data_IF_929553340749
#
_entry.id   IF_929553340749
#
_cell.length_a   1.000
_cell.length_b   1.000
_cell.length_c   1.000
_cell.angle_alpha   90.00
_cell.angle_beta   90.00
_cell.angle_gamma   90.00
#
_symmetry.space_group_name_H-M   'P 1'
#
loop_
_entity.id
_entity.type
_entity.pdbx_description
1 polymer ?
#
# COMPACT_ATOMS: atom_id res chain seq x y z
N UNK A 1 -45.89 -2.14 -53.48
CA UNK A 1 -44.08 -2.44 -53.87
C UNK A 1 -43.41 -1.92 -52.43
N UNK A 2 -42.22 -2.47 -51.95
CA UNK A 2 -41.65 -2.49 -50.92
C UNK A 2 -41.34 -1.56 -50.18
N UNK A 3 -41.56 -1.12 -49.21
CA UNK A 3 -41.15 -0.24 -47.64
C UNK A 3 -39.34 -0.61 -48.09
N UNK A 4 -37.81 -0.02 -47.45
CA UNK A 4 -37.30 0.33 -47.00
C UNK A 4 -37.27 1.83 -45.95
N UNK A 5 -37.45 1.39 -44.67
CA UNK A 5 -37.17 2.43 -43.72
C UNK A 5 -35.58 1.99 -43.76
N UNK A 6 -34.55 3.29 -43.62
CA UNK A 6 -33.48 3.25 -43.35
C UNK A 6 -33.08 3.57 -42.19
N UNK A 7 -33.04 2.38 -41.02
CA UNK A 7 -32.97 2.65 -39.69
C UNK A 7 -31.66 3.01 -39.58
N UNK A 8 -31.00 4.15 -38.71
CA UNK A 8 -30.20 4.20 -38.74
C UNK A 8 -29.40 3.87 -37.38
N UNK A 9 -28.39 2.98 -37.38
CA UNK A 9 -27.77 2.49 -36.38
C UNK A 9 -27.02 3.38 -35.77
N UNK A 10 -27.74 4.18 -34.81
CA UNK A 10 -26.48 5.12 -34.02
C UNK A 10 -25.66 3.82 -33.03
N UNK A 11 -24.24 4.82 -33.84
CA UNK A 11 -23.16 4.07 -33.06
C UNK A 11 -23.26 4.27 -31.53
N UNK A 12 -23.30 4.26 -30.84
CA UNK A 12 -22.24 4.33 -29.12
C UNK A 12 -21.13 4.05 -29.51
N UNK A 13 -20.15 4.86 -29.79
CA UNK A 13 -18.93 5.50 -29.31
C UNK A 13 -18.88 5.10 -27.75
N UNK A 14 -18.56 3.87 -27.47
CA UNK A 14 -17.76 3.66 -26.27
C UNK A 14 -16.99 4.22 -25.97
N UNK A 15 -17.51 4.90 -25.41
CA UNK A 15 -16.46 6.26 -24.62
C UNK A 15 -15.82 5.46 -23.81
N UNK A 16 -13.83 5.24 -24.26
CA UNK A 16 -13.38 4.36 -22.76
C UNK A 16 -13.57 5.04 -21.56
N UNK A 17 -14.11 5.03 -20.64
CA UNK A 17 -13.73 5.71 -19.49
C UNK A 17 -12.08 5.08 -19.97
N UNK A 18 -11.06 6.31 -19.39
CA UNK A 18 -10.17 6.30 -18.67
C UNK A 18 -10.39 6.28 -17.31
N UNK A 19 -10.12 5.01 -16.92
CA UNK A 19 -10.03 4.43 -15.46
C UNK A 19 -9.44 5.61 -14.86
N UNK A 20 -9.75 5.42 -13.91
CA UNK A 20 -9.11 6.47 -12.91
C UNK A 20 -8.34 6.10 -12.68
N UNK A 21 -7.32 7.14 -12.53
CA UNK A 21 -5.60 6.51 -11.90
C UNK A 21 -5.11 7.77 -11.20
N UNK A 22 -4.63 6.52 -10.28
CA UNK A 22 -3.81 7.51 -8.99
C UNK A 22 -3.09 8.54 -9.22
N UNK A 23 -3.41 10.04 -8.39
CA UNK A 23 -2.57 11.03 -9.24
C UNK A 23 -1.61 12.06 -7.97
N UNK A 24 -0.66 12.72 -8.15
CA UNK A 24 -0.52 13.65 -6.89
C UNK A 24 -1.38 14.57 -6.71
N UNK A 25 -2.02 14.87 -7.20
CA UNK A 25 -3.59 16.15 -6.91
C UNK A 25 -4.27 15.77 -6.12
N UNK A 26 -5.20 14.40 -6.52
CA UNK A 26 -5.54 13.94 -5.66
C UNK A 26 -5.39 12.90 -4.14
N UNK A 27 -4.12 12.46 -4.80
CA UNK A 27 -4.02 10.95 -3.76
C UNK A 27 -2.71 11.05 -3.42
N UNK A 28 -2.72 10.57 -2.23
CA UNK A 28 -1.20 10.73 -1.53
C UNK A 28 -0.49 9.48 -1.35
N UNK A 29 0.97 9.82 -1.81
CA UNK A 29 1.55 8.48 -1.33
C UNK A 29 2.79 9.20 0.33
N UNK A 30 2.98 8.35 1.19
CA UNK A 30 3.87 8.31 2.52
C UNK A 30 4.54 7.16 2.29
N UNK A 31 5.67 7.19 3.19
CA UNK A 31 6.31 6.20 3.55
C UNK A 31 6.77 6.57 4.95
N UNK A 32 6.81 5.40 6.00
CA UNK A 32 6.83 5.95 7.53
C UNK A 32 8.47 5.69 7.70
N UNK A 33 8.81 7.10 8.05
CA UNK A 33 10.80 7.18 7.78
C UNK A 33 10.99 7.36 9.10
N UNK A 34 10.95 6.89 10.29
CA UNK A 34 10.90 6.51 11.17
C UNK A 34 11.96 5.45 11.73
N UNK A 35 11.80 4.51 11.20
CA UNK A 35 12.81 3.54 11.05
C UNK A 35 14.42 3.66 10.83
N UNK A 36 15.00 4.07 11.24
CA UNK A 36 16.49 4.40 10.64
C UNK A 36 17.46 3.08 10.33
N UNK A 37 18.20 2.89 9.42
CA UNK A 37 19.30 2.51 9.44
C UNK A 37 20.42 2.25 10.84
N UNK A 38 21.01 1.13 11.34
CA UNK A 38 21.49 0.76 12.12
C UNK A 38 22.46 0.63 11.92
N UNK A 39 24.09 0.87 12.57
CA UNK A 39 25.28 0.99 12.99
C UNK A 39 25.82 1.73 11.32
N UNK A 40 25.11 2.45 10.91
CA UNK A 40 25.40 3.68 10.76
C UNK A 40 26.17 5.05 11.05
N UNK A 41 27.30 5.43 10.79
CA UNK A 41 27.61 6.86 11.32
C UNK A 41 27.59 7.99 10.71
N UNK A 42 26.50 8.07 9.43
CA UNK A 42 26.10 9.22 8.81
C UNK A 42 24.59 9.35 7.90
N UNK A 43 24.16 8.02 8.22
CA UNK A 43 22.56 7.86 7.25
C UNK A 43 21.67 8.08 9.37
N UNK A 44 20.94 9.24 9.10
CA UNK A 44 20.07 10.05 10.12
C UNK A 44 18.48 10.14 9.78
N UNK A 45 18.13 10.53 10.76
CA UNK A 45 16.63 10.91 10.25
C UNK A 45 16.66 11.64 8.95
N UNK A 46 17.27 12.51 8.47
CA UNK A 46 17.32 13.37 7.40
C UNK A 46 17.82 12.76 6.15
N UNK A 47 18.23 11.76 6.25
CA UNK A 47 18.21 10.96 4.94
C UNK A 47 17.25 10.20 4.84
N UNK A 48 16.94 9.43 6.19
CA UNK A 48 15.20 8.62 5.58
C UNK A 48 13.77 9.98 5.18
N UNK A 49 14.37 11.09 5.73
CA UNK A 49 12.79 11.80 4.82
C UNK A 49 13.20 12.04 3.44
N UNK A 50 14.44 12.56 3.47
CA UNK A 50 14.80 12.54 2.02
C UNK A 50 14.74 11.50 1.03
N UNK A 51 14.21 10.48 1.88
CA UNK A 51 14.16 9.15 0.72
C UNK A 51 12.51 9.51 0.44
N UNK A 52 11.89 9.40 1.87
CA UNK A 52 10.33 10.00 1.20
C UNK A 52 9.87 10.86 0.85
N UNK A 53 10.40 12.25 0.46
CA UNK A 53 10.70 13.27 0.26
C UNK A 53 10.88 13.02 -1.37
N UNK A 54 11.53 12.50 -1.84
CA UNK A 54 12.48 11.56 -3.17
C UNK A 54 11.32 10.83 -4.07
N UNK A 55 10.28 10.39 -3.19
CA UNK A 55 9.29 9.53 -3.47
C UNK A 55 7.90 10.29 -3.70
N UNK A 56 8.10 11.23 -3.35
CA UNK A 56 6.79 12.18 -3.52
C UNK A 56 6.03 12.50 -2.26
N UNK A 57 6.25 11.89 -1.10
CA UNK A 57 5.89 12.20 0.02
C UNK A 57 5.06 13.62 0.32
N UNK A 58 3.60 13.38 0.64
CA UNK A 58 3.02 14.73 0.64
C UNK A 58 2.04 15.02 2.27
N UNK A 59 2.98 14.07 3.07
CA UNK A 59 2.36 14.10 4.14
C UNK A 59 3.21 13.11 5.06
N UNK A 60 3.70 13.00 6.53
CA UNK A 60 4.67 12.00 6.90
C UNK A 60 3.49 11.93 8.40
N UNK A 61 3.79 10.42 8.43
CA UNK A 61 3.38 9.65 9.79
C UNK A 61 3.94 10.07 11.00
N UNK A 62 3.32 10.76 11.84
CA UNK A 62 3.59 10.89 13.41
C UNK A 62 3.39 9.75 14.34
N UNK A 63 3.86 8.59 14.98
CA UNK A 63 2.81 7.92 15.93
C UNK A 63 3.52 7.77 17.25
N UNK A 64 2.58 7.97 17.93
CA UNK A 64 3.00 8.04 19.47
C UNK A 64 1.63 7.23 20.39
N UNK A 65 2.75 6.11 21.16
CA UNK A 65 1.33 5.63 22.43
C UNK A 65 1.16 7.08 23.73
N UNK A 66 0.12 6.80 23.81
CA UNK A 66 -0.54 7.51 24.86
C UNK A 66 0.29 7.32 26.31
N UNK A 67 0.03 6.29 26.55
CA UNK A 67 1.46 6.21 27.35
C UNK A 67 2.72 6.38 27.74
N UNK A 68 3.45 6.64 26.13
CA UNK A 68 4.47 7.44 25.98
C UNK A 68 4.83 8.64 26.28
N UNK A 69 3.48 9.31 25.73
CA UNK A 69 3.40 10.87 26.17
C UNK A 69 3.09 11.04 27.42
N UNK A 70 2.41 10.59 27.92
CA UNK A 70 1.63 10.77 29.60
C UNK A 70 2.26 10.06 30.54
N UNK A 71 3.73 10.24 30.90
CA UNK A 71 4.52 9.33 31.73
C UNK A 71 4.06 8.96 32.74
N UNK A 72 3.01 9.85 33.66
CA UNK A 72 2.74 9.86 34.69
C UNK A 72 1.42 10.75 35.01
N UNK A 73 0.49 10.73 35.59
CA UNK A 73 -0.85 11.25 35.49
C UNK A 73 -0.67 13.01 34.91
N UNK A 74 -1.23 13.64 34.31
CA UNK A 74 -0.90 14.80 33.69
C UNK A 74 0.50 15.57 33.70
N UNK A 75 1.50 14.71 33.48
CA UNK A 75 2.71 14.54 33.49
C UNK A 75 3.44 14.25 31.65
N UNK A 76 3.42 14.94 31.31
CA UNK A 76 3.69 14.92 29.40
C UNK A 76 4.99 15.21 28.98
N UNK A 77 5.29 14.18 28.40
CA UNK A 77 6.76 14.02 27.33
C UNK A 77 6.85 14.82 26.01
N UNK A 78 6.60 15.95 25.91
CA UNK A 78 6.57 16.83 24.62
C UNK A 78 7.89 16.85 23.94
N UNK A 79 8.76 16.77 23.71
CA UNK A 79 10.11 16.46 23.47
C UNK A 79 10.03 16.38 21.85
N UNK A 80 9.07 14.89 21.43
CA UNK A 80 9.08 14.62 19.95
C UNK A 80 7.95 15.77 18.97
N UNK A 81 7.17 15.86 19.87
CA UNK A 81 5.84 17.16 19.52
C UNK A 81 6.50 18.77 19.36
N UNK A 82 7.88 18.80 20.19
CA UNK A 82 8.38 20.19 20.01
C UNK A 82 9.53 20.18 18.81
N UNK A 83 9.57 19.19 18.51
CA UNK A 83 10.93 18.63 17.32
C UNK A 83 10.23 18.83 16.16
N UNK A 84 9.05 18.14 16.24
CA UNK A 84 8.12 18.12 14.85
C UNK A 84 8.06 19.19 14.92
N UNK A 85 7.47 20.39 15.58
CA UNK A 85 6.83 21.71 15.61
C UNK A 85 8.19 22.61 14.93
N UNK A 86 9.09 22.52 15.23
CA UNK A 86 10.18 22.73 14.31
C UNK A 86 10.60 22.25 13.15
N UNK A 87 10.95 21.39 12.68
CA UNK A 87 11.19 20.47 11.91
C UNK A 87 10.37 20.28 10.38
N UNK A 88 9.13 19.42 11.15
CA UNK A 88 8.06 20.20 10.13
C UNK A 88 7.56 21.13 8.78
N UNK A 89 7.63 22.34 9.61
CA UNK A 89 7.26 23.40 9.33
C UNK A 89 7.94 23.82 8.38
N UNK A 90 9.93 24.01 8.46
CA UNK A 90 10.73 24.15 8.11
C UNK A 90 11.02 23.56 6.57
N UNK A 91 10.29 22.17 7.07
CA UNK A 91 9.86 21.98 5.07
C UNK A 91 8.99 21.95 4.45
N UNK A 92 8.21 22.25 5.03
CA UNK A 92 6.97 22.10 4.46
C UNK A 92 5.82 21.10 4.36
N UNK A 93 6.21 20.34 5.27
CA UNK A 93 5.99 18.54 5.60
C UNK A 93 4.62 18.66 6.18
N UNK A 94 2.99 18.69 5.87
CA UNK A 94 2.09 18.02 6.67
C UNK A 94 2.39 17.17 7.50
N UNK A 95 1.44 17.13 8.74
CA UNK A 95 1.70 15.50 9.36
C UNK A 95 0.01 14.97 9.79
N UNK A 96 0.40 12.99 9.39
CA UNK A 96 -0.53 12.69 10.04
C UNK A 96 -0.15 12.07 11.54
N UNK A 97 -0.99 12.91 12.20
CA UNK A 97 -0.87 12.78 13.61
C UNK A 97 -1.32 11.18 14.07
N UNK A 98 -0.63 9.98 14.73
CA UNK A 98 -1.37 8.53 15.39
C UNK A 98 -1.70 9.11 16.62
N UNK A 99 -2.21 9.38 17.45
CA UNK A 99 -1.96 8.78 18.80
C UNK A 99 -3.04 8.04 19.65
N UNK A 100 -2.27 6.91 19.80
CA UNK A 100 -2.67 5.53 20.50
C UNK A 100 -2.72 5.02 21.70
N UNK A 101 -4.66 5.45 22.35
CA UNK A 101 -4.94 4.64 23.56
C UNK A 101 -4.90 3.27 23.56
N UNK A 102 -4.73 2.92 22.30
CA UNK A 102 -4.88 1.28 22.05
C UNK A 102 -4.08 1.14 20.89
N UNK A 103 -2.79 0.27 21.26
CA UNK A 103 -2.14 -0.06 19.70
C UNK A 103 -1.82 -1.60 19.60
N UNK A 104 -2.09 -2.28 18.40
CA UNK A 104 -2.58 -3.52 18.20
C UNK A 104 -3.33 -4.25 19.59
N UNK A 105 -2.60 -5.10 19.91
CA UNK A 105 -3.38 -6.26 21.71
C UNK A 105 -2.72 -5.06 22.83
N UNK A 106 -2.23 -3.97 23.03
CA UNK A 106 -2.01 -3.06 24.20
C UNK A 106 -2.60 -2.16 24.07
N UNK A 107 -3.12 -2.00 25.38
CA UNK A 107 -3.77 -0.69 25.87
C UNK A 107 -3.08 0.71 26.19
N UNK A 108 -2.51 1.13 25.67
CA UNK A 108 -1.40 2.36 25.97
C UNK A 108 -2.12 3.40 26.23
N UNK A 109 -2.56 3.00 27.68
CA UNK A 109 -2.60 4.39 28.92
C UNK A 109 -2.23 4.65 29.75
N UNK A 110 -2.08 6.38 30.25
CA UNK A 110 -1.58 6.37 31.74
C UNK A 110 -1.61 5.05 32.58
N UNK A 111 -0.99 4.52 33.66
CA UNK A 111 -1.01 3.66 34.92
C UNK A 111 -1.95 3.54 35.44
N UNK A 112 -2.50 4.92 35.78
CA UNK A 112 -3.65 5.21 36.94
C UNK A 112 -5.15 4.38 35.90
N UNK A 113 -5.13 5.02 34.58
CA UNK A 113 -5.91 4.66 33.78
C UNK A 113 -6.78 3.19 33.38
N UNK A 114 -5.48 2.40 33.18
CA UNK A 114 -5.70 0.45 33.00
C UNK A 114 -6.74 0.51 33.11
N UNK A 115 -7.51 0.08 34.67
CA UNK A 115 -8.92 -0.12 34.60
C UNK A 115 -9.82 0.60 34.73
N UNK A 116 -9.27 2.01 33.99
CA UNK A 116 -10.88 3.02 33.75
C UNK A 116 -11.60 2.80 32.19
N UNK A 117 -12.90 2.51 32.00
CA UNK A 117 -13.48 2.59 31.27
C UNK A 117 -12.60 3.56 29.94
N UNK A 118 -13.20 3.34 28.62
CA UNK A 118 -12.95 4.33 28.02
C UNK A 118 -14.00 5.87 27.74
N UNK A 119 -15.04 4.82 27.87
CA UNK A 119 -16.47 5.63 27.85
C UNK A 119 -16.65 6.65 28.87
N UNK A 120 -15.89 6.36 29.95
CA UNK A 120 -15.96 7.32 31.02
C UNK A 120 -15.67 8.49 30.57
N UNK A 121 -15.50 9.71 31.75
CA UNK A 121 -15.49 11.03 31.75
C UNK A 121 -14.10 11.06 32.14
N UNK A 122 -13.74 10.55 32.99
CA UNK A 122 -12.18 10.08 33.21
C UNK A 122 -11.66 10.07 32.21
N UNK A 123 -11.33 9.38 31.51
CA UNK A 123 -10.58 9.09 30.31
C UNK A 123 -10.83 9.39 29.11
N UNK A 124 -12.15 10.35 29.05
CA UNK A 124 -11.98 11.30 28.14
C UNK A 124 -11.59 12.52 28.29
N UNK A 125 -12.04 12.99 29.08
CA UNK A 125 -11.19 14.32 30.14
C UNK A 125 -9.93 14.31 29.77
N UNK A 126 -8.97 13.31 30.11
CA UNK A 126 -7.74 13.32 30.03
C UNK A 126 -6.72 13.13 28.67
N UNK A 127 -7.65 12.27 27.61
CA UNK A 127 -7.63 12.54 26.50
C UNK A 127 -7.34 13.89 26.03
N UNK A 128 -8.66 14.83 26.00
CA UNK A 128 -8.67 15.35 25.68
C UNK A 128 -7.78 16.70 26.22
N UNK A 129 -6.81 17.06 27.51
CA UNK A 129 -6.22 17.55 27.91
C UNK A 129 -4.83 16.64 27.40
N UNK A 130 -4.30 15.96 27.10
CA UNK A 130 -3.44 15.25 26.54
C UNK A 130 -3.11 16.13 25.02
N UNK A 131 -5.09 16.37 23.77
CA UNK A 131 -4.94 16.98 22.61
C UNK A 131 -4.65 18.40 23.19
N UNK A 132 -5.16 19.19 23.89
CA UNK A 132 -4.69 20.31 24.21
C UNK A 132 -3.60 20.62 24.52
N UNK A 133 -2.66 19.53 25.54
CA UNK A 133 -1.04 20.05 25.22
C UNK A 133 -0.19 19.84 24.13
N UNK A 134 -1.08 19.13 23.59
CA UNK A 134 -0.30 18.62 22.23
C UNK A 134 -0.68 20.21 21.41
N UNK A 135 -1.62 19.82 21.14
CA UNK A 135 -1.94 21.86 20.40
C UNK A 135 -0.77 22.85 20.84
N UNK A 136 -0.64 23.25 21.85
CA UNK A 136 0.34 24.11 22.53
C UNK A 136 1.65 23.83 22.06
N UNK A 137 2.54 22.42 21.39
CA UNK A 137 3.28 22.25 21.47
C UNK A 137 3.77 22.01 19.98
N UNK A 138 2.80 22.31 18.94
CA UNK A 138 2.57 22.27 17.68
C UNK A 138 2.04 23.23 17.05
N UNK A 139 2.13 24.10 17.00
CA UNK A 139 1.11 25.48 17.15
C UNK A 139 1.63 25.87 15.36
N UNK A 140 2.65 25.17 15.13
CA UNK A 140 2.98 25.60 13.18
C UNK A 140 2.82 24.06 12.74
N UNK A 141 2.81 23.27 13.04
CA UNK A 141 2.50 22.17 12.44
C UNK A 141 1.24 22.30 11.83
N UNK A 142 1.35 21.42 10.71
CA UNK A 142 0.28 21.46 9.56
C UNK A 142 -0.39 20.18 9.82
N UNK A 143 -1.66 20.00 10.05
CA UNK A 143 -1.86 18.57 10.18
C UNK A 143 -2.86 17.85 9.26
N UNK A 144 -2.14 16.95 8.15
CA UNK A 144 -3.06 16.19 7.16
C UNK A 144 -4.30 15.31 7.76
N UNK A 145 -3.83 14.99 8.81
CA UNK A 145 -4.82 13.53 9.84
C UNK A 145 -4.86 13.81 11.26
N UNK A 146 -5.56 13.39 12.24
CA UNK A 146 -5.51 12.58 12.98
C UNK A 146 -6.10 11.56 13.28
N UNK A 147 -5.19 10.33 13.72
CA UNK A 147 -5.91 9.15 14.38
C UNK A 147 -5.55 8.87 15.07
N UNK A 148 -6.82 8.15 16.13
CA UNK A 148 -7.02 7.85 17.41
C UNK A 148 -7.26 6.41 17.62
N UNK A 149 -6.25 5.72 17.98
CA UNK A 149 -5.90 4.42 18.32
C UNK A 149 -5.08 3.42 16.88
N UNK A 150 -4.57 2.33 16.75
CA UNK A 150 -3.80 1.71 15.77
C UNK A 150 -4.48 0.23 16.19
N UNK A 151 -4.46 0.17 14.80
CA UNK A 151 -5.03 -1.65 15.08
C UNK A 151 -5.84 -2.11 16.06
N UNK A 152 -6.89 -1.40 16.51
CA UNK A 152 -7.10 -1.82 17.89
C UNK A 152 -8.12 -2.66 18.07
N UNK A 153 -9.04 -2.90 17.04
CA UNK A 153 -9.86 -4.41 16.55
C UNK A 153 -8.94 -5.63 17.22
N UNK A 154 -7.40 -5.78 17.38
CA UNK A 154 -6.66 -6.66 17.56
C UNK A 154 -6.95 -7.04 19.19
N UNK A 155 -7.20 -5.63 19.99
CA UNK A 155 -7.40 -5.73 21.40
C UNK A 155 -8.83 -5.85 21.62
N UNK A 156 -9.62 -5.43 21.18
CA UNK A 156 -10.88 -5.47 21.46
C UNK A 156 -11.99 -6.88 20.88
N UNK A 157 -10.95 -7.43 19.66
CA UNK A 157 -11.91 -8.66 19.07
C UNK A 157 -13.12 -8.48 18.97
N UNK A 158 -14.15 -10.00 19.48
CA UNK A 158 -15.50 -9.81 19.35
C UNK A 158 -15.98 -8.95 20.45
N UNK A 159 -15.69 -8.73 21.59
CA UNK A 159 -16.34 -8.14 22.87
C UNK A 159 -17.20 -6.70 22.23
N UNK A 160 -18.09 -6.78 21.61
CA UNK A 160 -19.22 -5.97 21.47
C UNK A 160 -19.55 -5.03 22.23
N UNK A 161 -19.18 -4.80 23.94
CA UNK A 161 -19.54 -3.99 24.70
C UNK A 161 -17.74 -2.86 24.76
N UNK A 162 -16.92 -3.67 24.42
CA UNK A 162 -15.77 -2.84 24.11
C UNK A 162 -15.52 -1.64 23.04
N UNK A 163 -16.26 -2.29 22.04
CA UNK A 163 -16.47 -1.42 20.81
C UNK A 163 -16.89 -0.39 21.17
N UNK A 164 -18.10 -0.71 21.92
CA UNK A 164 -19.00 0.48 22.13
C UNK A 164 -18.56 1.57 22.85
N UNK A 165 -17.90 0.68 23.95
CA UNK A 165 -16.96 1.76 24.82
C UNK A 165 -16.11 2.95 24.17
N UNK A 166 -15.49 1.87 23.41
CA UNK A 166 -14.20 2.53 22.63
C UNK A 166 -15.23 4.07 21.17
N UNK A 167 -16.63 3.06 21.29
CA UNK A 167 -16.72 4.25 20.12
C UNK A 167 -17.45 5.72 21.09
N UNK A 168 -17.59 5.29 22.15
CA UNK A 168 -18.41 6.45 22.85
C UNK A 168 -16.70 7.62 23.06
N UNK A 169 -15.56 6.99 23.65
CA UNK A 169 -14.18 7.47 23.63
C UNK A 169 -14.41 8.40 22.15
N UNK A 170 -14.26 7.55 21.20
CA UNK A 170 -13.87 7.84 20.41
C UNK A 170 -14.68 9.39 19.61
N UNK A 171 -15.96 9.05 19.51
CA UNK A 171 -16.80 10.09 18.92
C UNK A 171 -16.80 11.48 19.96
N UNK A 172 -16.58 11.35 21.23
CA UNK A 172 -15.94 12.41 22.39
C UNK A 172 -15.01 13.32 22.06
N UNK A 173 -13.69 12.40 21.77
CA UNK A 173 -12.31 12.78 21.76
C UNK A 173 -12.30 13.50 19.96
N UNK A 174 -13.14 12.99 18.91
CA UNK A 174 -12.49 13.71 18.00
C UNK A 174 -13.26 14.96 18.09
N UNK A 175 -14.40 15.03 18.06
CA UNK A 175 -15.21 16.48 18.34
C UNK A 175 -14.63 17.62 19.13
N UNK A 176 -13.81 17.41 20.36
CA UNK A 176 -12.95 18.22 20.93
C UNK A 176 -11.66 18.19 20.09
N UNK A 177 -10.94 17.36 19.04
CA UNK A 177 -9.68 17.55 17.99
C UNK A 177 -10.18 18.40 17.21
N UNK A 178 -11.91 18.68 16.46
CA UNK A 178 -12.51 19.64 15.88
C UNK A 178 -12.15 20.59 15.98
N UNK A 179 -12.26 21.19 17.57
CA UNK A 179 -12.35 22.63 18.13
C UNK A 179 -10.68 23.07 18.05
N UNK A 180 -9.74 22.08 18.13
CA UNK A 180 -8.47 22.48 18.35
C UNK A 180 -7.89 23.04 17.42
N UNK A 181 -8.17 22.27 16.03
CA UNK A 181 -7.92 22.38 14.78
C UNK A 181 -9.01 22.30 13.54
N UNK A 182 -9.49 23.17 13.03
CA UNK A 182 -10.77 23.57 12.50
C UNK A 182 -10.69 23.05 10.88
N UNK A 183 -11.50 22.49 10.48
CA UNK A 183 -11.39 21.59 9.59
C UNK A 183 -10.25 20.23 9.36
N UNK A 184 -10.15 19.64 10.74
CA UNK A 184 -8.90 18.28 10.71
C UNK A 184 -9.82 17.23 10.16
N UNK A 185 -9.30 16.55 9.67
CA UNK A 185 -9.79 14.91 9.19
C UNK A 185 -9.36 14.16 9.98
N UNK A 186 -9.81 13.73 10.77
CA UNK A 186 -10.27 12.51 11.88
C UNK A 186 -10.64 11.35 11.01
N UNK A 187 -9.70 10.41 11.82
CA UNK A 187 -9.63 8.58 11.27
C UNK A 187 -9.57 8.18 12.81
N UNK A 188 -9.79 6.54 12.39
CA UNK A 188 -8.95 5.68 13.83
C UNK A 188 -8.75 4.33 13.00
N UNK A 189 -7.65 3.96 13.14
CA UNK A 189 -7.34 2.69 12.30
C UNK A 189 -7.52 0.95 13.18
N UNK A 190 -7.83 0.13 12.09
CA UNK A 190 -8.98 -0.91 12.17
C UNK A 190 -7.46 -1.50 11.53
N UNK A 191 -7.07 -2.73 11.58
CA UNK A 191 -6.45 -3.74 10.88
C UNK A 191 -7.34 -3.97 9.44
N UNK A 192 -6.91 -4.46 8.39
CA UNK A 192 -8.05 -4.87 7.12
C UNK A 192 -8.84 -6.58 7.60
N UNK A 193 -8.04 -7.37 7.99
CA UNK A 193 -9.12 -8.22 8.98
C UNK A 193 -10.48 -7.92 10.23
N UNK A 194 -9.92 -7.04 10.56
CA UNK A 194 -10.85 -6.39 11.70
C UNK A 194 -11.68 -5.97 11.27
N UNK A 195 -11.80 -5.27 10.18
CA UNK A 195 -12.79 -4.71 9.71
C UNK A 195 -13.91 -5.41 9.13
N UNK A 196 -13.09 -6.59 8.29
CA UNK A 196 -13.67 -7.90 7.29
C UNK A 196 -14.80 -8.39 8.80
N UNK A 197 -13.91 -9.06 9.60
CA UNK A 197 -14.46 -9.85 10.42
C UNK A 197 -15.55 -9.29 11.45
N UNK A 198 -15.51 -8.20 11.46
CA UNK A 198 -16.51 -7.61 12.63
C UNK A 198 -17.06 -6.03 11.66
N UNK A 199 -17.65 -6.24 10.84
CA UNK A 199 -18.08 -4.89 10.07
C UNK A 199 -18.80 -4.28 10.33
N UNK A 200 -19.86 -4.83 11.01
CA UNK A 200 -21.17 -3.90 11.96
C UNK A 200 -20.69 -3.31 12.86
N UNK A 201 -19.65 -3.67 13.63
CA UNK A 201 -19.28 -2.74 14.60
C UNK A 201 -18.12 -1.73 14.23
N UNK A 202 -17.31 -2.69 13.26
CA UNK A 202 -16.27 -1.11 12.59
C UNK A 202 -17.03 -0.03 11.49
N UNK A 203 -17.82 -0.60 11.16
CA UNK A 203 -18.74 0.59 10.76
C UNK A 203 -19.22 1.48 11.66
N UNK A 204 -20.18 1.14 12.61
CA UNK A 204 -20.55 1.91 14.14
C UNK A 204 -19.67 2.66 14.13
N UNK A 205 -18.33 2.44 14.27
CA UNK A 205 -17.14 3.34 15.33
C UNK A 205 -16.90 3.84 13.92
N UNK A 206 -16.69 3.94 12.76
CA UNK A 206 -16.47 4.73 11.48
C UNK A 206 -17.43 5.39 11.07
N UNK A 207 -18.57 5.62 12.03
CA UNK A 207 -19.54 6.53 11.28
C UNK A 207 -19.27 7.82 11.45
N UNK A 208 -18.95 8.67 12.07
CA UNK A 208 -18.29 9.78 12.32
C UNK A 208 -16.45 10.31 11.61
N UNK A 209 -16.20 9.11 11.48
CA UNK A 209 -14.83 8.81 10.78
C UNK A 209 -14.80 9.87 9.75
N UNK A 210 -13.56 10.78 9.44
CA UNK A 210 -13.62 11.61 7.84
C UNK A 210 -13.01 11.05 7.12
N UNK A 211 -11.87 10.20 7.43
CA UNK A 211 -11.42 8.92 6.62
C UNK A 211 -11.44 7.43 7.29
N UNK A 212 -11.45 6.69 6.61
CA UNK A 212 -11.46 5.19 7.23
C UNK A 212 -10.18 4.82 6.86
N UNK A 213 -9.19 4.74 8.53
CA UNK A 213 -8.12 4.14 8.57
C UNK A 213 -8.12 2.70 8.53
N UNK A 214 -6.41 2.34 7.79
CA UNK A 214 -6.73 1.06 7.49
C UNK A 214 -4.98 0.47 7.70
N UNK A 215 -4.93 -0.44 8.84
CA UNK A 215 -3.68 -1.42 8.56
C UNK A 215 -3.45 -2.74 7.51
N UNK A 216 -2.48 -2.65 6.34
CA UNK A 216 -2.93 -3.73 5.50
C UNK A 216 -1.90 -4.72 5.36
N UNK A 217 -2.07 -6.00 5.45
CA UNK A 217 -0.65 -6.82 5.19
C UNK A 217 -1.14 -7.90 4.72
N UNK A 218 -1.14 -8.28 3.85
CA UNK A 218 -1.85 -9.52 3.22
C UNK A 218 -1.01 -10.84 3.91
N UNK A 219 -1.87 -11.41 4.76
CA UNK A 219 -1.01 -12.36 5.52
C UNK A 219 -2.12 -13.78 5.78
N UNK A 220 -1.56 -14.75 5.95
CA UNK A 220 -2.46 -15.59 6.66
C UNK A 220 -2.18 -15.44 8.22
N UNK A 221 -3.03 -16.27 8.57
CA UNK A 221 -3.15 -16.54 10.36
C UNK A 221 -2.09 -16.93 11.03
N UNK A 222 -0.68 -17.71 9.96
CA UNK A 222 0.15 -18.40 10.39
C UNK A 222 1.45 -17.29 10.25
N UNK A 223 0.97 -15.76 9.96
CA UNK A 223 2.00 -14.67 9.23
C UNK A 223 2.89 -15.03 7.86
N UNK A 224 2.16 -16.20 7.30
CA UNK A 224 2.87 -16.02 5.88
C UNK A 224 2.55 -15.39 4.65
N UNK A 225 2.70 -14.33 3.73
CA UNK A 225 2.25 -14.07 2.53
C UNK A 225 1.08 -14.65 2.32
N UNK A 226 -0.10 -13.72 1.77
CA UNK A 226 -1.33 -14.63 1.22
C UNK A 226 -0.65 -14.00 -0.24
N UNK A 227 -0.98 -14.48 -1.40
CA UNK A 227 -0.62 -14.58 -3.06
C UNK A 227 -1.19 -13.04 -2.93
N UNK A 228 0.21 -12.42 -3.96
CA UNK A 228 -0.03 -11.05 -4.59
C UNK A 228 -1.50 -10.88 -5.05
N UNK A 229 -2.27 -11.85 -5.76
CA UNK A 229 -3.51 -11.67 -6.69
C UNK A 229 -4.89 -11.73 -6.08
N UNK A 230 -4.75 -11.65 -4.04
CA UNK A 230 -5.00 -11.04 -3.44
C UNK A 230 -5.59 -9.49 -3.19
N UNK A 231 -4.48 -8.97 -3.82
CA UNK A 231 -5.16 -7.55 -3.33
C UNK A 231 -6.00 -6.82 -3.79
N UNK A 232 -5.94 -7.21 -5.27
CA UNK A 232 -7.36 -6.67 -6.03
C UNK A 232 -8.61 -7.08 -5.54
N UNK A 233 -8.87 -7.71 -4.86
CA UNK A 233 -10.24 -8.41 -4.31
C UNK A 233 -10.22 -8.00 -2.63
N UNK A 234 -9.11 -7.55 -2.08
CA UNK A 234 -9.42 -6.66 -0.81
C UNK A 234 -9.45 -5.24 -0.88
N UNK A 235 -8.79 -4.70 -2.12
CA UNK A 235 -9.59 -2.87 -1.93
C UNK A 235 -10.69 -2.86 -2.54
N UNK A 236 -10.96 -4.05 -3.50
CA UNK A 236 -12.65 -4.00 -3.62
C UNK A 236 -13.61 -4.01 -2.68
N UNK A 237 -13.28 -5.12 -1.63
CA UNK A 237 -13.74 -5.55 -0.61
C UNK A 237 -14.26 -4.51 -0.01
N UNK A 238 -12.98 -3.51 0.52
CA UNK A 238 -12.91 -2.43 1.54
C UNK A 238 -13.77 -1.22 0.59
N UNK A 239 -13.48 -1.00 -0.34
CA UNK A 239 -14.24 -0.30 -1.60
C UNK A 239 -15.60 -0.43 -1.18
N UNK A 240 -16.24 -1.39 -1.71
CA UNK A 240 -17.28 -2.01 -1.22
C UNK A 240 -18.18 -1.35 -0.07
N UNK A 241 -17.65 -1.67 1.54
CA UNK A 241 -18.27 -1.75 2.75
C UNK A 241 -17.88 -0.06 2.93
N UNK A 242 -17.08 0.92 2.57
CA UNK A 242 -16.83 2.30 2.00
C UNK A 242 -16.93 2.90 1.15
N UNK A 243 -18.08 2.88 0.30
CA UNK A 243 -17.77 3.49 -0.69
C UNK A 243 -18.54 4.61 -1.08
N UNK A 244 -19.14 5.39 0.38
CA UNK A 244 -18.98 7.06 0.23
C UNK A 244 -17.87 7.84 1.30
N UNK A 245 -16.60 6.87 1.66
CA UNK A 245 -15.93 7.24 2.41
C UNK A 245 -14.21 7.41 2.12
N UNK A 246 -13.31 8.18 1.90
CA UNK A 246 -12.09 8.12 1.79
C UNK A 246 -11.28 7.09 2.22
N UNK A 247 -10.81 6.10 2.05
CA UNK A 247 -9.73 5.34 2.90
C UNK A 247 -8.29 5.69 2.53
N UNK A 248 -7.59 5.50 3.80
CA UNK A 248 -5.88 6.00 4.25
C UNK A 248 -5.83 4.77 4.32
N UNK A 249 -4.58 4.09 3.78
CA UNK A 249 -3.77 2.87 4.46
C UNK A 249 -2.87 4.32 5.23
N UNK A 250 -2.87 3.70 6.70
CA UNK A 250 -1.81 4.37 7.43
C UNK A 250 -0.62 3.51 8.03
N UNK A 251 -1.05 2.55 7.64
CA UNK A 251 0.40 0.99 7.59
C UNK A 251 0.33 0.19 6.48
N UNK A 252 0.90 0.19 5.55
CA UNK A 252 0.87 -1.05 4.21
C UNK A 252 2.07 -1.32 3.82
N UNK A 253 2.13 -2.74 3.57
CA UNK A 253 3.33 -3.42 3.54
C UNK A 253 3.38 -4.81 3.17
N UNK A 254 4.72 -5.53 2.78
CA UNK A 254 5.08 -6.82 2.02
C UNK A 254 6.28 -7.51 3.23
N UNK A 255 6.32 -8.15 3.40
CA UNK A 255 7.44 -8.78 4.36
C UNK A 255 8.38 -9.52 3.00
N UNK A 256 9.54 -9.44 3.03
CA UNK A 256 10.52 -10.15 1.88
C UNK A 256 10.76 -11.46 3.16
N UNK A 257 11.10 -11.53 3.74
CA UNK A 257 11.35 -13.03 3.92
C UNK A 257 11.06 -14.23 3.41
N UNK A 258 12.06 -15.10 3.35
CA UNK A 258 11.91 -16.16 2.63
C UNK A 258 10.72 -17.44 4.21
N UNK A 259 10.89 -16.96 5.39
CA UNK A 259 10.22 -17.89 6.35
C UNK A 259 8.86 -17.34 6.43
N UNK A 260 8.73 -15.92 5.66
CA UNK A 260 6.97 -15.45 5.24
C UNK A 260 6.85 -15.91 4.49
N UNK A 261 7.25 -17.23 3.42
CA UNK A 261 7.31 -17.66 2.12
C UNK A 261 6.67 -16.35 0.89
N UNK A 262 7.92 -15.80 1.28
CA UNK A 262 8.02 -14.34 0.46
C UNK A 262 9.70 -14.14 -0.44
N UNK A 263 10.08 -13.42 -0.81
CA UNK A 263 11.14 -13.05 -1.17
C UNK A 263 11.32 -11.25 -1.69
N UNK A 264 12.35 -10.99 -1.94
CA UNK A 264 12.36 -9.44 -2.39
C UNK A 264 11.64 -9.24 -3.34
N UNK A 265 11.65 -9.89 -4.61
CA UNK A 265 10.81 -10.03 -5.95
C UNK A 265 9.46 -9.97 -5.74
N UNK A 266 8.63 -10.98 -4.74
CA UNK A 266 7.39 -11.04 -4.37
C UNK A 266 7.64 -9.80 -3.66
N UNK A 267 8.26 -8.93 -2.77
CA UNK A 267 7.81 -7.81 -2.27
C UNK A 267 8.27 -6.32 -3.59
N UNK A 268 8.30 -6.95 -4.33
CA UNK A 268 8.36 -5.58 -5.90
C UNK A 268 7.43 -5.64 -6.29
N UNK A 269 6.62 -7.12 -6.77
CA UNK A 269 5.79 -7.28 -7.79
C UNK A 269 4.52 -6.89 -6.68
N UNK A 270 4.41 -7.05 -5.19
CA UNK A 270 3.51 -6.41 -4.66
C UNK A 270 3.64 -4.86 -4.62
N UNK A 271 4.25 -3.99 -4.84
CA UNK A 271 4.09 -2.63 -5.51
C UNK A 271 3.94 -2.47 -6.62
N UNK A 272 3.79 -2.94 -7.35
CA UNK A 272 3.25 -3.20 -8.84
C UNK A 272 1.60 -3.90 -8.79
N UNK A 273 1.35 -4.39 -8.18
CA UNK A 273 0.21 -4.88 -7.80
C UNK A 273 -0.75 -4.09 -6.93
N UNK A 274 -0.12 -3.22 -6.00
CA UNK A 274 -0.43 -1.92 -5.19
C UNK A 274 -1.56 -1.31 -6.41
N UNK A 275 -0.40 -0.34 -6.96
CA UNK A 275 -0.49 0.70 -7.77
C UNK A 275 -1.43 -0.08 -8.88
N UNK A 276 -1.73 -0.64 -9.78
CA UNK A 276 -2.71 -1.82 -10.75
C UNK A 276 -3.97 -1.69 -9.60
N UNK A 277 -4.25 -1.75 -8.70
CA UNK A 277 -5.47 -1.98 -7.62
C UNK A 277 -5.80 -0.24 -7.20
N UNK A 278 -4.63 0.26 -7.27
CA UNK A 278 -5.18 1.50 -6.60
C UNK A 278 -5.33 2.49 -7.16
N UNK A 279 -5.02 2.30 -9.02
CA UNK A 279 -5.59 2.94 -9.93
C UNK A 279 -7.34 2.94 -10.17
N UNK A 280 -7.80 1.36 -10.05
CA UNK A 280 -8.88 1.15 -10.47
C UNK A 280 -9.74 1.68 -9.18
N UNK A 281 -9.13 2.37 -7.97
CA UNK A 281 -9.78 2.85 -7.13
C UNK A 281 -9.47 3.82 -6.28
N UNK A 282 -9.09 4.60 -7.68
CA UNK A 282 -7.91 6.00 -7.18
C UNK A 282 -8.97 7.33 -6.31
N UNK A 283 -10.44 6.96 -6.65
CA UNK A 283 -11.60 7.64 -5.87
C UNK A 283 -11.57 7.39 -4.76
N UNK A 284 -11.80 6.70 -4.58
CA UNK A 284 -11.71 6.00 -3.35
C UNK A 284 -10.82 5.70 -2.35
N UNK A 285 -9.50 5.20 -2.57
CA UNK A 285 -8.26 5.27 -1.86
C UNK A 285 -7.62 6.42 -1.80
N UNK A 286 -7.88 7.59 -0.79
CA UNK A 286 -7.02 8.65 -0.73
C UNK A 286 -5.31 8.77 -0.35
N UNK A 287 -4.82 7.96 0.58
CA UNK A 287 -3.86 7.37 0.78
C UNK A 287 -3.00 6.28 1.00
N UNK A 288 -1.71 5.99 0.60
CA UNK A 288 -1.33 4.75 1.06
C UNK A 288 0.29 4.85 2.08
N UNK A 289 0.52 4.81 3.00
CA UNK A 289 1.52 4.81 3.59
C UNK A 289 2.32 3.62 3.95
N UNK A 290 3.31 3.42 3.49
CA UNK A 290 4.05 2.25 3.62
C UNK A 290 4.84 1.81 4.65
N UNK A 291 5.07 1.25 5.20
CA UNK A 291 5.91 0.55 6.68
C UNK A 291 6.59 -0.09 6.59
N UNK A 292 7.83 0.02 7.33
CA UNK A 292 8.54 1.39 7.36
C UNK A 292 9.26 1.38 6.43
N UNK A 293 10.54 2.47 6.50
CA UNK A 293 11.70 2.86 5.44
C UNK A 293 12.49 1.76 5.08
N UNK A 294 12.96 0.93 6.31
CA UNK A 294 14.28 0.15 6.69
C UNK A 294 13.46 -1.04 7.48
N UNK A 295 14.29 -2.07 7.06
CA UNK A 295 14.26 -3.67 7.99
C UNK A 295 14.74 -3.24 9.39
N UNK A 296 14.64 -4.33 10.51
CA UNK A 296 14.43 -3.83 11.41
C UNK A 296 15.90 -5.17 11.78
N UNK A 297 16.64 -4.67 12.83
CA UNK A 297 17.45 -5.50 13.46
C UNK A 297 16.93 -6.52 14.46
N UNK A 298 17.97 -7.51 14.52
CA UNK A 298 17.14 -8.57 15.38
C UNK A 298 16.86 -8.01 17.34
N UNK A 299 18.04 -7.28 17.26
CA UNK A 299 17.68 -6.14 18.78
C UNK A 299 16.51 -5.96 18.87
N UNK A 300 15.87 -5.02 17.66
CA UNK A 300 14.66 -4.49 17.79
C UNK A 300 13.46 -5.68 17.77
N UNK A 301 13.57 -5.94 16.84
CA UNK A 301 12.75 -7.52 16.54
C UNK A 301 12.48 -8.22 17.89
N UNK A 302 13.42 -8.50 18.73
CA UNK A 302 13.47 -9.16 20.12
C UNK A 302 12.86 -8.15 20.75
N UNK A 303 12.72 -7.00 21.54
CA UNK A 303 11.89 -5.58 21.84
C UNK A 303 10.75 -5.94 21.44
N UNK A 304 10.56 -6.15 20.44
CA UNK A 304 9.13 -6.17 19.57
C UNK A 304 8.33 -7.30 19.99
N UNK A 305 9.11 -8.65 19.94
CA UNK A 305 8.78 -9.85 20.46
C UNK A 305 8.18 -10.01 21.81
N UNK A 306 8.95 -9.56 22.27
CA UNK A 306 8.57 -9.29 23.96
C UNK A 306 7.23 -8.01 24.71
N UNK A 307 7.17 -6.88 23.75
CA UNK A 307 6.09 -5.85 23.59
C UNK A 307 5.29 -6.56 23.36
N UNK A 308 4.65 -7.56 21.93
CA UNK A 308 3.55 -8.20 21.61
C UNK A 308 3.06 -9.33 22.13
N UNK A 309 4.23 -10.03 22.99
CA UNK A 309 3.91 -11.10 23.57
C UNK A 309 3.95 -12.41 22.33
N UNK A 310 4.78 -12.04 21.43
CA UNK A 310 4.91 -12.77 20.21
C UNK A 310 5.74 -13.20 19.98
N UNK A 311 6.11 -14.68 20.15
CA UNK A 311 7.57 -15.61 19.36
C UNK A 311 7.23 -16.39 18.03
N UNK A 312 6.18 -16.14 17.81
CA UNK A 312 6.17 -16.85 16.52
C UNK A 312 7.66 -16.43 15.32
N UNK A 313 7.93 -17.26 14.77
CA UNK A 313 9.28 -16.60 13.98
C UNK A 313 8.64 -16.53 12.30
N UNK A 314 7.73 -16.35 11.93
CA UNK A 314 7.20 -15.94 10.94
C UNK A 314 6.90 -14.20 10.97
N UNK A 315 5.92 -14.21 12.19
CA UNK A 315 5.40 -12.83 12.88
C UNK A 315 7.14 -12.14 12.80
N UNK A 316 7.69 -12.53 13.41
CA UNK A 316 9.20 -11.95 13.91
C UNK A 316 9.79 -11.51 12.68
N UNK A 317 9.66 -12.51 11.54
CA UNK A 317 10.86 -12.15 10.27
C UNK A 317 9.83 -11.25 9.36
N UNK A 318 8.45 -10.98 9.76
CA UNK A 318 7.59 -10.12 9.20
C UNK A 318 7.98 -8.73 9.46
N UNK A 319 7.98 -8.74 10.60
CA UNK A 319 8.07 -7.05 11.29
C UNK A 319 9.59 -6.76 10.51
N UNK A 320 10.45 -7.68 11.19
CA UNK A 320 11.82 -7.29 10.50
C UNK A 320 12.11 -7.39 8.56
N UNK A 321 11.68 -8.19 8.33
CA UNK A 321 11.94 -7.78 6.51
C UNK A 321 10.72 -7.17 5.68
N UNK A 322 9.73 -6.40 6.56
CA UNK A 322 8.37 -5.21 5.70
C UNK A 322 9.19 -3.93 5.13
N UNK A 323 10.98 -4.08 5.87
CA UNK A 323 11.25 -2.67 5.05
C UNK A 323 11.61 -2.81 3.51
N UNK A 324 11.55 -1.50 2.41
CA UNK A 324 12.07 -1.19 1.44
C UNK A 324 13.65 -1.32 1.53
N UNK A 325 14.32 -0.64 2.27
CA UNK A 325 15.66 -0.82 2.14
C UNK A 325 16.35 -2.15 3.46
N UNK A 326 17.55 -2.20 3.31
CA UNK A 326 17.89 -3.21 4.61
C UNK A 326 18.48 -2.30 5.87
N UNK A 327 18.54 -2.65 6.49
CA UNK A 327 18.56 -2.14 8.34
C UNK A 327 20.17 -2.00 8.47
N UNK A 328 21.18 -2.43 7.81
CA UNK A 328 22.45 -2.57 8.44
C UNK A 328 23.18 -1.46 7.35
N UNK A 329 24.26 -0.76 8.36
CA UNK A 329 25.17 0.23 7.40
C UNK A 329 23.75 1.26 7.25
N UNK A 330 24.41 2.23 5.95
CA UNK A 330 23.76 2.95 5.26
C UNK A 330 21.76 2.99 4.61
N UNK A 331 21.72 1.28 4.81
CA UNK A 331 20.97 0.83 4.10
C UNK A 331 20.89 0.33 2.91
N UNK A 332 20.44 -0.41 1.86
CA UNK A 332 20.75 -0.59 0.63
C UNK A 332 19.23 -0.61 0.22
N UNK A 333 18.92 -0.07 -0.39
CA UNK A 333 17.69 -0.13 -1.73
C UNK A 333 17.56 -1.79 -1.97
N UNK A 334 15.96 -2.45 -1.35
CA UNK A 334 15.87 -3.40 -1.69
C UNK A 334 15.40 -3.02 -2.98
N UNK A 335 15.10 -3.96 -3.86
CA UNK A 335 14.16 -3.95 -5.52
C UNK A 335 12.82 -3.23 -5.21
N UNK A 336 11.85 -3.47 -4.69
CA UNK A 336 10.89 -3.23 -3.79
C UNK A 336 10.49 -1.34 -3.66
N UNK A 337 11.91 -0.88 -3.28
CA UNK A 337 11.64 0.32 -3.54
C UNK A 337 12.14 1.52 -4.49
N UNK A 338 12.70 0.47 -5.59
CA UNK A 338 12.81 1.13 -6.86
C UNK A 338 11.45 1.31 -7.64
N UNK A 339 11.12 -0.51 -7.44
CA UNK A 339 9.69 -0.56 -8.36
C UNK A 339 8.89 0.93 -7.67
N UNK A 340 8.53 1.25 -6.44
CA UNK A 340 7.56 2.20 -5.59
C UNK A 340 8.11 3.54 -6.35
N UNK A 341 9.42 4.06 -6.21
CA UNK A 341 9.88 5.24 -7.04
C UNK A 341 9.58 5.24 -8.37
N UNK A 342 9.45 4.04 -9.08
CA UNK A 342 9.04 3.95 -10.66
C UNK A 342 7.35 4.46 -10.88
N UNK A 343 6.71 3.01 -9.90
CA UNK A 343 5.22 3.56 -9.81
C UNK A 343 4.83 4.77 -9.79
N UNK A 344 5.26 5.63 -8.93
CA UNK A 344 4.95 7.01 -8.32
C UNK A 344 5.51 8.08 -9.21
N UNK A 345 6.73 7.58 -10.29
CA UNK A 345 7.03 8.60 -10.73
C UNK A 345 6.07 8.20 -12.04
N UNK A 346 5.96 7.27 -12.93
CA UNK A 346 4.75 6.95 -13.66
C UNK A 346 3.21 7.44 -13.73
N UNK A 347 2.82 8.05 -12.17
CA UNK A 347 1.79 8.93 -12.03
C UNK A 347 1.53 10.36 -11.12
N UNK A 348 2.95 10.72 -11.75
CA UNK A 348 3.65 12.01 -11.05
C UNK A 348 3.57 12.01 -9.99
N UNK A 349 3.88 11.63 -8.85
CA UNK A 349 4.74 11.18 -7.27
C UNK A 349 5.87 12.28 -6.95
N UNK A 350 6.30 11.76 -7.99
CA UNK A 350 7.74 12.55 -8.16
C UNK A 350 8.72 12.44 -10.14
N UNK A 351 9.67 13.06 -9.81
CA UNK A 351 10.15 13.43 -11.18
C UNK A 351 11.79 12.79 -11.01
N UNK A 352 11.90 11.84 -10.10
CA UNK A 352 13.62 10.98 -10.01
C UNK A 352 13.77 11.01 -11.23
N UNK A 353 15.06 10.98 -11.50
CA UNK A 353 15.98 11.06 -13.12
C UNK A 353 16.32 8.91 -13.14
N UNK A 354 15.45 8.28 -12.96
CA UNK A 354 15.31 6.81 -12.61
C UNK A 354 14.88 6.07 -14.24
N UNK A 355 15.52 5.20 -14.57
CA UNK A 355 14.98 4.33 -15.57
C UNK A 355 14.60 3.40 -14.73
N UNK A 356 13.11 3.42 -15.34
CA UNK A 356 12.09 2.85 -14.86
C UNK A 356 11.86 1.60 -15.79
N UNK A 357 12.11 0.01 -16.01
CA UNK A 357 11.16 -0.62 -16.88
C UNK A 357 10.07 -0.24 -16.85
N UNK A 358 9.14 -0.12 -18.20
CA UNK A 358 7.48 0.15 -18.70
C UNK A 358 7.38 -1.35 -18.26
N UNK A 359 6.89 -1.39 -17.26
CA UNK A 359 5.64 -2.43 -16.62
C UNK A 359 4.54 -1.74 -17.42
N UNK A 360 4.28 -2.76 -18.90
CA UNK A 360 3.31 -2.30 -19.90
C UNK A 360 1.77 -3.00 -19.10
N UNK A 361 1.24 -2.11 -18.43
CA UNK A 361 -0.71 -2.70 -18.30
C UNK A 361 -1.31 -3.20 -19.04
N UNK A 362 -1.37 -4.24 -18.25
CA UNK A 362 -2.10 -5.46 -17.85
C UNK A 362 -2.46 -5.80 -19.66
N UNK A 363 -1.75 -7.65 -19.82
CA UNK A 363 -2.75 -8.13 -20.74
C UNK A 363 -2.50 -9.11 -19.67
N UNK A 364 -3.28 -10.15 -19.05
CA UNK A 364 -3.63 -11.09 -18.34
C UNK A 364 -3.18 -12.33 -19.11
N UNK A 365 -2.30 -13.52 -18.93
CA UNK A 365 -2.76 -14.47 -18.79
C UNK A 365 -1.25 -15.31 -18.57
N UNK A 366 -1.43 -16.15 -17.49
CA UNK A 366 0.28 -17.49 -17.19
C UNK A 366 1.17 -16.95 -16.75
N UNK A 367 1.97 -16.60 -15.63
CA UNK A 367 3.26 -17.04 -15.72
C UNK A 367 4.16 -18.03 -15.89
N UNK A 368 4.56 -18.31 -17.09
CA UNK A 368 5.63 -18.49 -17.63
C UNK A 368 6.16 -17.50 -18.33
N UNK A 369 7.62 -17.10 -18.21
CA UNK A 369 8.26 -16.30 -19.33
C UNK A 369 8.52 -16.99 -20.46
N UNK A 370 8.12 -16.10 -21.50
CA UNK A 370 8.26 -16.47 -23.11
C UNK A 370 9.44 -15.55 -23.69
N UNK A 371 10.31 -16.21 -23.88
CA UNK A 371 11.37 -15.28 -24.91
C UNK A 371 11.58 -15.29 -26.03
N UNK A 372 11.47 -14.13 -26.82
CA UNK A 372 11.47 -14.35 -28.00
C UNK A 372 12.72 -13.17 -28.93
N UNK A 373 13.54 -14.22 -29.43
CA UNK A 373 14.82 -13.62 -30.05
C UNK A 373 15.66 -14.42 -31.29
N UNK A 374 15.88 -13.71 -32.21
CA UNK A 374 15.95 -12.11 -32.25
C UNK A 374 14.67 -11.22 -32.62
N UNK A 375 14.83 -9.88 -31.70
CA UNK A 375 13.66 -9.05 -32.05
C UNK A 375 14.29 -7.92 -31.64
N UNK A 376 14.78 -7.10 -32.95
CA UNK A 376 14.26 -7.23 -34.69
C UNK A 376 14.69 -8.52 -34.61
N UNK A 377 13.63 -9.34 -35.31
CA UNK A 377 14.06 -10.61 -36.11
C UNK A 377 14.11 -10.34 -38.08
N UNK A 378 14.99 -10.82 -38.34
CA UNK A 378 15.01 -11.02 -40.17
C UNK A 378 14.49 -12.18 -40.54
N UNK A 379 15.11 -13.31 -40.60
CA UNK A 379 14.98 -14.59 -40.93
C UNK A 379 14.52 -15.72 -40.24
N UNK A 380 14.78 -15.73 -39.07
CA UNK A 380 14.77 -17.06 -37.79
C UNK A 380 14.28 -16.42 -36.55
N UNK A 381 13.55 -16.86 -36.01
CA UNK A 381 12.49 -16.44 -34.58
C UNK A 381 12.92 -17.80 -34.06
N UNK A 382 13.73 -17.71 -32.63
CA UNK A 382 13.82 -18.26 -31.82
C UNK A 382 12.91 -18.09 -30.28
N UNK A 383 12.46 -19.17 -30.20
CA UNK A 383 11.42 -19.39 -28.87
C UNK A 383 11.66 -20.03 -27.69
N UNK A 384 11.96 -19.47 -26.32
CA UNK A 384 12.68 -19.85 -25.24
C UNK A 384 10.98 -19.78 -24.13
N UNK A 385 10.78 -21.09 -24.02
CA UNK A 385 9.13 -21.17 -23.20
C UNK A 385 9.63 -22.49 -21.95
N UNK A 386 9.52 -21.66 -20.24
CA UNK A 386 9.63 -22.48 -19.75
C UNK A 386 7.85 -23.35 -19.46
N UNK A 387 7.84 -24.59 -19.27
CA UNK A 387 6.32 -25.27 -18.59
C UNK A 387 5.32 -26.42 -19.41
N UNK A 388 6.49 -27.02 -20.62
CA UNK A 388 5.90 -28.10 -20.98
C UNK A 388 5.75 -28.11 -22.16
N UNK A 389 5.06 -29.27 -23.02
CA UNK A 389 4.52 -29.56 -23.88
C UNK A 389 3.53 -28.16 -24.39
N UNK A 390 3.78 -27.83 -25.92
CA UNK A 390 2.43 -27.37 -26.59
C UNK A 390 2.29 -27.73 -27.88
N UNK A 391 1.04 -26.87 -28.36
CA UNK A 391 0.92 -27.51 -29.48
C UNK A 391 0.97 -27.15 -30.82
N UNK A 392 0.72 -25.46 -30.97
CA UNK A 392 1.29 -24.77 -31.73
C UNK A 392 1.26 -23.60 -31.81
N UNK A 393 1.75 -22.83 -32.94
CA UNK A 393 1.88 -21.12 -33.00
C UNK A 393 1.39 -20.84 -34.22
N UNK A 394 1.24 -19.41 -33.80
CA UNK A 394 -0.06 -18.45 -35.10
C UNK A 394 0.20 -17.42 -34.95
N UNK A 395 0.93 -16.83 -35.83
CA UNK A 395 1.54 -15.16 -35.91
C UNK A 395 0.54 -14.33 -36.90
N UNK A 396 0.26 -13.45 -36.13
CA UNK A 396 -0.95 -12.45 -36.53
C UNK A 396 -0.20 -11.00 -36.61
N UNK A 397 -0.21 -10.13 -38.14
CA UNK A 397 -0.26 -9.05 -38.28
C UNK A 397 -0.84 -7.27 -37.58
N UNK A 398 -0.73 -6.78 -37.16
CA UNK A 398 -1.05 -5.61 -36.18
C UNK A 398 -2.49 -5.38 -36.10
N UNK A 399 -3.26 -5.77 -37.60
CA UNK A 399 -4.23 -6.06 -37.52
C UNK A 399 -5.26 -6.79 -36.96
N UNK A 400 -4.46 -8.19 -36.66
CA UNK A 400 -4.70 -9.16 -36.10
C UNK A 400 -5.20 -10.20 -37.02
N UNK A 401 -4.74 -10.02 -38.53
CA UNK A 401 -5.14 -11.04 -39.05
C UNK A 401 -4.18 -12.12 -39.26
N UNK A 402 -4.13 -13.31 -39.45
CA UNK A 402 -2.99 -14.30 -39.49
C UNK A 402 -2.63 -14.51 -40.78
N UNK A 403 -1.25 -14.42 -40.12
CA UNK A 403 -0.31 -14.46 -41.33
C UNK A 403 0.78 -15.62 -41.66
N UNK A 404 0.65 -16.40 -40.28
CA UNK A 404 1.42 -17.79 -40.41
C UNK A 404 0.48 -18.60 -39.71
N UNK A 405 0.97 -20.25 -39.26
CA UNK A 405 0.56 -21.21 -38.38
C UNK A 405 1.01 -22.34 -38.69
N UNK A 406 1.98 -22.52 -37.63
CA UNK A 406 3.36 -23.28 -37.40
C UNK A 406 2.27 -24.89 -36.04
N UNK A 407 3.68 -26.04 -36.58
CA UNK A 407 3.38 -27.10 -35.22
C UNK A 407 4.21 -26.33 -34.24
N UNK A 408 4.07 -26.69 -32.86
CA UNK A 408 4.83 -25.95 -31.66
C UNK A 408 6.74 -26.35 -32.09
N UNK A 409 7.14 -25.37 -32.36
CA UNK A 409 8.70 -25.49 -32.57
C UNK A 409 9.27 -24.63 -31.46
N UNK A 410 10.61 -25.02 -31.23
CA UNK A 410 11.23 -23.25 -30.43
C UNK A 410 12.18 -22.57 -31.33
N UNK A 411 12.19 -23.30 -32.67
CA UNK A 411 12.45 -21.80 -34.00
C UNK A 411 12.00 -22.27 -35.25
N UNK A 412 11.26 -20.44 -35.44
CA UNK A 412 10.65 -20.79 -36.61
C UNK A 412 10.95 -20.01 -38.06
N UNK A 413 10.52 -20.49 -39.06
CA UNK A 413 11.17 -19.33 -40.16
C UNK A 413 10.09 -18.50 -40.49
N UNK A 414 10.43 -17.39 -40.76
CA UNK A 414 9.57 -15.92 -40.81
C UNK A 414 10.34 -15.27 -42.02
N UNK A 415 10.70 -15.82 -43.24
CA UNK A 415 12.05 -15.14 -43.76
C UNK A 415 10.65 -14.87 -44.73
N UNK A 416 9.39 -15.23 -45.28
CA UNK A 416 8.56 -14.87 -45.91
C UNK A 416 7.50 -13.78 -45.57
N UNK A 417 7.41 -13.14 -44.41
CA UNK A 417 7.03 -12.30 -43.80
C UNK A 417 7.65 -10.51 -43.61
N UNK A 418 6.73 -9.80 -44.50
CA UNK A 418 7.52 -8.57 -44.50
C UNK A 418 8.05 -7.55 -43.29
N UNK A 419 8.33 -6.50 -43.56
CA UNK A 419 8.81 -5.90 -42.52
C UNK A 419 7.71 -5.27 -41.61
N UNK A 420 7.55 -5.59 -40.12
CA UNK A 420 6.39 -4.80 -39.94
C UNK A 420 6.45 -5.38 -38.44
N UNK A 421 5.46 -4.70 -37.64
CA UNK A 421 5.15 -5.73 -35.98
C UNK A 421 4.69 -6.62 -36.37
N UNK A 422 4.51 -7.64 -35.19
CA UNK A 422 3.65 -8.79 -35.16
C UNK A 422 3.60 -9.60 -34.16
N UNK A 423 2.49 -10.21 -33.81
CA UNK A 423 2.00 -11.18 -32.71
C UNK A 423 2.26 -12.22 -32.94
N UNK A 424 3.07 -13.16 -32.03
CA UNK A 424 2.91 -14.34 -31.90
C UNK A 424 2.33 -14.81 -30.95
N UNK A 425 1.18 -16.09 -31.16
CA UNK A 425 0.44 -16.50 -29.76
C UNK A 425 0.88 -18.26 -30.29
N UNK A 426 0.79 -18.73 -28.70
CA UNK A 426 1.26 -20.27 -28.29
C UNK A 426 0.03 -20.75 -27.77
N UNK A 427 0.06 -21.96 -28.14
CA UNK A 427 -1.30 -22.96 -27.64
C UNK A 427 -0.88 -24.30 -27.26
N UNK A 428 -1.54 -24.65 -26.23
CA UNK A 428 -1.87 -25.66 -25.69
C UNK A 428 -3.19 -26.26 -25.29
N UNK A 429 -3.71 -27.40 -25.68
CA UNK A 429 -4.89 -27.98 -25.81
C UNK A 429 -6.27 -26.98 -25.90
N UNK A 430 -5.77 -26.41 -27.46
CA UNK A 430 -6.52 -25.37 -28.37
C UNK A 430 -6.69 -24.49 -27.46
N UNK A 431 -6.00 -24.02 -26.34
CA UNK A 431 -6.20 -22.29 -25.47
C UNK A 431 -4.97 -21.57 -25.92
N UNK A 432 -5.00 -20.23 -26.38
CA UNK A 432 -3.71 -19.64 -26.02
C UNK A 432 -3.47 -19.27 -25.03
N UNK A 433 -1.97 -19.49 -24.70
CA UNK A 433 -1.39 -19.95 -23.96
C UNK A 433 -0.48 -18.62 -23.73
N UNK A 434 0.15 -18.46 -24.22
CA UNK A 434 1.10 -17.04 -24.52
C UNK A 434 0.96 -16.05 -25.45
N UNK A 435 1.10 -15.35 -25.31
CA UNK A 435 1.34 -13.70 -26.50
C UNK A 435 2.36 -12.98 -26.48
N UNK A 436 2.90 -12.62 -27.25
CA UNK A 436 4.27 -11.81 -27.18
C UNK A 436 4.52 -11.40 -28.63
N UNK A 437 4.83 -9.59 -28.56
CA UNK A 437 5.17 -9.21 -30.10
C UNK A 437 6.40 -9.11 -30.30
N UNK A 438 7.08 -9.02 -31.70
CA UNK A 438 8.63 -8.85 -32.25
C UNK A 438 7.94 -8.50 -33.57
N UNK A 439 9.30 -7.90 -34.15
CA UNK A 439 9.08 -6.72 -35.33
C UNK A 439 10.24 -7.50 -36.14
N UNK A 440 9.45 -7.38 -37.42
CA UNK A 440 10.81 -7.81 -38.53
C UNK A 440 11.10 -6.79 -39.16
N UNK A 441 12.22 -6.89 -38.79
CA UNK A 441 13.35 -5.78 -39.94
C UNK A 441 14.38 -6.45 -41.06
N UNK A 442 14.35 -6.87 -42.23
CA UNK A 442 15.63 -6.67 -42.97
C UNK A 442 16.05 -5.84 -43.98
#
# INVERSE_FOLDING_TARGET
>A
MRSIIFTATLFFLVIYNYKAQVNSTNNRISMDISTNAQNSNIFNYDSCFAVGDNLGMSSVGLFQSWSAVETSPLNYNMMIFNIANLYYPAVNMPVDLTIAPINTNVKEVPSDLTSTAFSSTVMISRFNRLLDSIKVHIPNVTLSSLVIGSEHDVFMGSNTTLWADYTTFYNAVMIHAKTLWPGLKVATELTFDGIINHNTLAQTLNTNSDYIGVSYYPLNSNFTVKPISTIPVDFATLVNLYSSKPINFYQYGYPSSATCNSSDALQSQFITQTFLSWDVYASNIRMIDFTWIHDLSAAAVNSLSVYYGITNTAFLEYLRTIGLRTWNNNGTDKPALNELRCQAKQRGFNNLPLNCPITSLNKNKNNALISIYPNPATDILNIDIEGGKFDGIIICDVLGNRVGQYSFSEQINISHLNNGVYSLKVFKNQNEIFNAKFIISK
#
